data_IF_834852558027
#
_entry.id   IF_834852558027
#
_cell.length_a   1.000
_cell.length_b   1.000
_cell.length_c   1.000
_cell.angle_alpha   90.00
_cell.angle_beta   90.00
_cell.angle_gamma   90.00
#
_symmetry.space_group_name_H-M   'P 1'
#
loop_
_entity.id
_entity.type
_entity.pdbx_description
1 polymer ?
#
# COMPACT_ATOMS: atom_id res chain seq x y z
N UNK A 1 9.38 8.88 0.67
CA UNK A 1 8.06 10.30 0.33
C UNK A 1 8.42 11.41 1.35
N UNK A 2 8.89 12.53 0.86
CA UNK A 2 9.31 14.02 1.32
C UNK A 2 8.30 14.65 2.90
N UNK A 3 8.81 14.04 4.31
CA UNK A 3 8.70 14.59 4.92
C UNK A 3 7.75 16.07 5.34
N UNK A 4 8.36 16.92 4.18
CA UNK A 4 7.53 18.20 4.30
C UNK A 4 6.25 17.91 3.89
N UNK A 5 5.88 17.01 2.82
CA UNK A 5 4.36 17.35 2.56
C UNK A 5 3.50 16.96 3.25
N UNK A 6 3.42 16.06 4.56
CA UNK A 6 2.08 15.88 5.13
C UNK A 6 2.48 17.21 6.33
N UNK A 7 3.53 17.68 6.69
CA UNK A 7 3.84 19.02 7.38
C UNK A 7 2.99 20.15 6.84
N UNK A 8 3.38 20.28 5.59
CA UNK A 8 2.68 21.30 4.43
C UNK A 8 1.07 21.52 5.06
N UNK A 9 0.62 20.11 4.69
CA UNK A 9 -0.99 19.65 5.05
C UNK A 9 -1.63 19.99 6.56
N UNK A 10 -0.52 19.62 7.76
CA UNK A 10 -1.11 19.84 8.76
C UNK A 10 -0.75 21.32 9.21
N UNK A 11 -0.31 22.29 8.98
CA UNK A 11 -0.48 23.42 8.97
C UNK A 11 -1.51 24.16 7.92
N UNK A 12 -1.78 24.03 6.45
CA UNK A 12 -3.24 23.98 6.23
C UNK A 12 -4.62 23.60 7.00
N UNK A 13 -4.11 22.89 7.59
CA UNK A 13 -5.27 22.13 8.56
C UNK A 13 -5.67 23.54 9.96
N UNK A 14 -4.54 23.44 10.02
CA UNK A 14 -4.25 24.29 11.50
C UNK A 14 -5.03 25.59 10.82
N UNK A 15 -4.74 26.11 9.85
CA UNK A 15 -5.57 27.41 8.85
C UNK A 15 -6.98 27.70 9.00
N UNK A 16 -7.22 25.79 8.88
CA UNK A 16 -9.22 25.87 8.58
C UNK A 16 -9.83 25.95 9.72
N UNK A 17 -10.94 26.74 9.75
CA UNK A 17 -12.03 26.75 10.88
C UNK A 17 -12.22 25.31 11.09
N UNK A 18 -12.45 23.96 10.93
CA UNK A 18 -12.58 22.43 11.22
C UNK A 18 -13.79 22.66 12.01
N UNK A 19 -14.52 23.73 13.06
CA UNK A 19 -15.51 23.99 13.90
C UNK A 19 -16.61 24.49 13.08
N UNK A 20 -16.35 25.02 11.62
CA UNK A 20 -17.72 24.94 10.80
C UNK A 20 -18.37 24.17 10.06
N UNK A 21 -20.03 23.58 10.21
CA UNK A 21 -19.87 22.85 9.55
C UNK A 21 -19.95 22.92 7.83
N UNK A 22 -20.38 24.28 7.51
CA UNK A 22 -20.19 24.46 5.90
C UNK A 22 -18.70 23.86 5.47
N UNK A 23 -17.93 24.11 6.27
CA UNK A 23 -16.40 24.22 5.72
C UNK A 23 -16.20 22.40 5.87
N UNK A 24 -16.21 21.85 6.61
CA UNK A 24 -16.64 20.40 7.14
C UNK A 24 -17.25 19.68 5.76
N UNK A 25 -18.54 20.13 5.42
CA UNK A 25 -19.20 19.62 4.34
C UNK A 25 -18.30 20.00 3.13
N UNK A 26 -17.87 20.88 2.39
CA UNK A 26 -16.95 21.23 1.39
C UNK A 26 -16.01 20.28 1.84
N UNK A 27 -15.00 20.62 2.55
CA UNK A 27 -14.13 19.10 2.27
C UNK A 27 -14.49 17.86 2.18
N UNK A 28 -16.14 17.43 2.74
CA UNK A 28 -16.26 16.44 2.24
C UNK A 28 -16.68 16.03 0.97
N UNK A 29 -16.99 17.32 0.74
CA UNK A 29 -17.99 16.99 -1.28
C UNK A 29 -16.17 16.76 -1.78
N UNK A 30 -15.45 17.89 -1.86
CA UNK A 30 -13.43 17.47 -1.87
C UNK A 30 -13.29 16.26 -2.33
N UNK A 31 -13.54 15.57 -1.34
CA UNK A 31 -13.33 14.27 -1.07
C UNK A 31 -13.89 13.27 -1.72
N UNK A 32 -15.22 13.60 -1.80
CA UNK A 32 -15.78 12.54 -2.25
C UNK A 32 -15.83 12.64 -4.20
N UNK A 33 -15.21 13.66 -4.38
CA UNK A 33 -15.45 14.51 -6.09
C UNK A 33 -13.80 13.68 -6.60
N UNK A 34 -12.77 13.26 -5.78
CA UNK A 34 -11.36 13.02 -5.86
C UNK A 34 -11.70 11.54 -6.19
N UNK A 35 -12.35 10.82 -5.37
CA UNK A 35 -12.44 9.93 -5.23
C UNK A 35 -13.27 8.91 -6.33
N UNK A 36 -14.31 10.06 -6.55
CA UNK A 36 -15.21 9.63 -7.77
C UNK A 36 -14.15 9.51 -9.04
N UNK A 37 -13.00 10.54 -9.36
CA UNK A 37 -12.65 10.54 -10.32
C UNK A 37 -11.42 9.45 -9.97
N UNK A 38 -11.20 8.91 -9.47
CA UNK A 38 -9.64 7.58 -8.66
C UNK A 38 -10.49 6.66 -9.24
N UNK A 39 -11.96 6.14 -9.01
CA UNK A 39 -12.66 5.36 -9.17
C UNK A 39 -12.95 5.01 -10.91
N UNK A 40 -13.06 6.34 -11.12
CA UNK A 40 -13.03 6.47 -12.83
C UNK A 40 -11.80 6.00 -13.41
N UNK A 41 -10.79 6.22 -12.83
CA UNK A 41 -9.40 6.27 -13.15
C UNK A 41 -9.09 4.56 -13.26
N UNK A 42 -9.46 3.77 -12.14
CA UNK A 42 -9.37 2.65 -12.33
C UNK A 42 -10.31 1.96 -12.71
N UNK A 43 -11.18 2.00 -12.93
CA UNK A 43 -12.11 1.36 -13.85
C UNK A 43 -11.82 1.28 -15.40
N UNK A 44 -11.58 2.11 -15.77
CA UNK A 44 -10.60 2.62 -16.47
C UNK A 44 -9.41 1.55 -17.10
N UNK A 45 -8.49 1.84 -15.82
CA UNK A 45 -7.48 0.77 -15.73
C UNK A 45 -8.16 -1.36 -16.02
N UNK A 46 -9.01 -1.26 -15.82
CA UNK A 46 -9.62 -2.31 -15.24
C UNK A 46 -10.14 -3.00 -16.85
N UNK A 47 -10.81 -2.17 -17.71
CA UNK A 47 -10.80 -2.01 -19.12
C UNK A 47 -9.24 -2.18 -19.95
N UNK A 48 -8.96 -1.23 -19.57
CA UNK A 48 -7.66 -1.66 -20.47
C UNK A 48 -6.96 -2.85 -20.61
N UNK A 49 -6.40 -3.32 -19.01
CA UNK A 49 -5.97 -4.80 -18.90
C UNK A 49 -7.06 -5.84 -19.60
N UNK A 50 -8.63 -5.66 -19.31
CA UNK A 50 -8.96 -6.79 -20.18
C UNK A 50 -8.68 -7.09 -21.73
N UNK A 51 -8.54 -5.92 -22.02
CA UNK A 51 -9.01 -5.34 -23.92
C UNK A 51 -7.46 -6.32 -24.07
N UNK A 52 -6.24 -5.12 -23.43
CA UNK A 52 -5.01 -5.97 -23.83
C UNK A 52 -4.49 -7.63 -24.08
N UNK A 53 -5.07 -7.84 -23.09
CA UNK A 53 -5.44 -9.55 -22.60
C UNK A 53 -3.99 -10.68 -23.29
N UNK A 54 -2.73 -9.76 -22.19
CA UNK A 54 -1.38 -10.04 -22.67
C UNK A 54 -1.00 -11.53 -22.04
N UNK A 55 -1.33 -12.18 -23.24
CA UNK A 55 -0.69 -14.06 -22.45
C UNK A 55 0.76 -13.82 -22.33
N UNK A 56 1.40 -13.21 -22.38
CA UNK A 56 2.94 -13.81 -22.29
C UNK A 56 3.53 -14.63 -20.94
N UNK A 57 4.04 -15.56 -20.33
CA UNK A 57 4.35 -15.85 -19.15
C UNK A 57 5.37 -14.87 -18.69
N UNK A 58 4.96 -14.77 -17.38
CA UNK A 58 5.84 -13.84 -16.55
C UNK A 58 5.82 -15.21 -15.31
N UNK A 59 7.62 -15.41 -14.94
CA UNK A 59 8.13 -15.71 -13.81
C UNK A 59 7.68 -14.79 -12.52
N UNK A 60 6.91 -14.55 -11.21
CA UNK A 60 7.14 -14.21 -9.90
C UNK A 60 7.34 -14.94 -9.05
N UNK A 61 8.77 -14.50 -8.77
CA UNK A 61 8.83 -15.00 -6.85
C UNK A 61 8.01 -14.42 -6.21
N UNK A 62 7.26 -14.87 -5.25
CA UNK A 62 6.42 -14.50 -3.95
C UNK A 62 7.67 -14.35 -3.10
N UNK A 63 7.97 -13.32 -2.19
CA UNK A 63 8.65 -12.66 -1.61
C UNK A 63 8.59 -13.26 -0.26
N UNK A 64 7.20 -14.00 0.02
CA UNK A 64 7.18 -14.83 1.34
C UNK A 64 7.42 -16.01 1.22
N UNK A 65 7.32 -16.86 0.09
CA UNK A 65 7.31 -18.51 0.18
C UNK A 65 8.62 -18.69 -0.70
N UNK A 66 9.50 -17.58 -1.16
CA UNK A 66 10.29 -17.86 -2.12
C UNK A 66 9.78 -18.90 -3.27
N UNK A 67 8.85 -18.99 -3.57
CA UNK A 67 8.15 -20.06 -4.83
C UNK A 67 7.69 -19.22 -5.95
N UNK A 68 8.30 -19.77 -7.01
CA UNK A 68 8.46 -19.14 -8.19
C UNK A 68 6.81 -19.69 -8.80
N UNK A 69 6.17 -18.89 -9.16
CA UNK A 69 4.72 -18.80 -9.53
C UNK A 69 4.80 -18.65 -11.36
N UNK A 70 4.31 -19.59 -11.71
CA UNK A 70 3.67 -19.04 -13.62
C UNK A 70 2.74 -18.02 -13.48
N UNK A 71 2.62 -17.02 -14.13
CA UNK A 71 1.24 -16.38 -14.34
C UNK A 71 1.24 -15.30 -15.54
N UNK A 72 0.56 -15.33 -16.28
CA UNK A 72 0.53 -14.49 -17.60
C UNK A 72 0.79 -12.70 -17.00
N UNK A 73 1.01 -11.75 -17.65
CA UNK A 73 1.10 -11.16 -17.89
C UNK A 73 -0.43 -10.20 -17.23
N UNK A 74 -1.28 -10.39 -18.22
CA UNK A 74 -3.11 -9.85 -17.70
C UNK A 74 -2.98 -10.11 -16.29
N UNK A 75 -2.83 -11.58 -15.97
CA UNK A 75 -3.01 -12.32 -14.54
C UNK A 75 -2.17 -11.33 -13.50
N UNK A 76 -1.19 -10.99 -13.69
CA UNK A 76 -0.44 -10.16 -13.26
C UNK A 76 -0.81 -8.60 -12.47
N UNK A 77 -1.12 -7.91 -13.95
CA UNK A 77 -1.53 -6.92 -13.95
C UNK A 77 -2.90 -6.69 -13.25
N UNK A 78 -3.86 -7.54 -13.25
CA UNK A 78 -5.25 -7.70 -13.00
C UNK A 78 -4.70 -8.17 -11.20
N UNK A 79 -3.60 -8.70 -10.51
CA UNK A 79 -3.44 -9.11 -9.20
C UNK A 79 -3.24 -7.70 -8.32
N UNK A 80 -2.26 -6.50 -9.29
CA UNK A 80 -1.93 -5.65 -8.81
C UNK A 80 -3.05 -4.36 -9.10
N UNK A 81 -4.11 -4.57 -9.87
CA UNK A 81 -5.23 -3.60 -10.54
C UNK A 81 -6.16 -3.57 -8.69
N UNK A 82 -5.79 -5.35 -8.84
CA UNK A 82 -7.41 -5.46 -7.68
C UNK A 82 -6.39 -5.28 -6.24
N UNK A 83 -5.25 -5.27 -5.90
CA UNK A 83 -4.27 -4.87 -4.57
C UNK A 83 -4.70 -3.13 -4.33
N UNK A 84 -4.03 -2.25 -4.96
CA UNK A 84 -4.67 -0.75 -5.66
C UNK A 84 -6.02 -0.65 -5.35
N UNK A 85 -6.93 -1.17 -6.13
CA UNK A 85 -8.44 -0.48 -6.11
C UNK A 85 -9.12 -1.25 -4.31
N UNK A 86 -8.62 -2.10 -4.05
CA UNK A 86 -8.98 -2.79 -2.65
C UNK A 86 -8.17 -1.57 -1.57
N UNK A 87 -6.58 -1.78 -1.33
CA UNK A 87 -5.51 -1.82 -0.72
C UNK A 87 -5.25 -0.20 -0.16
N UNK A 88 -5.34 0.39 -1.62
CA UNK A 88 -4.93 1.87 -1.83
C UNK A 88 -6.01 2.67 -2.20
N UNK A 89 -7.14 2.37 -2.54
CA UNK A 89 -8.30 3.13 -2.93
C UNK A 89 -9.75 2.80 -1.72
N UNK A 90 -10.10 1.76 -1.89
CA UNK A 90 -10.96 1.53 -0.97
C UNK A 90 -11.18 1.35 0.59
N UNK A 91 -10.30 0.38 0.25
CA UNK A 91 -10.18 0.67 1.95
C UNK A 91 -9.38 2.23 2.72
N UNK A 92 -8.96 3.09 2.39
CA UNK A 92 -8.76 3.42 2.96
C UNK A 92 -10.04 5.52 2.75
N UNK A 93 -10.52 4.95 1.44
CA UNK A 93 -11.80 5.59 1.96
C UNK A 93 -12.76 5.33 3.08
N UNK A 94 -13.34 3.78 3.08
CA UNK A 94 -14.08 4.02 4.33
C UNK A 94 -13.57 4.43 5.57
N UNK A 95 -12.33 4.00 5.98
CA UNK A 95 -11.24 3.97 7.31
C UNK A 95 -11.23 5.85 7.09
N UNK A 96 -11.00 6.88 5.71
CA UNK A 96 -11.24 7.64 6.09
C UNK A 96 -12.55 8.28 6.25
N UNK A 97 -13.14 8.20 5.69
CA UNK A 97 -14.98 8.76 6.16
C UNK A 97 -15.08 8.54 7.63
N UNK A 98 -14.77 6.68 7.82
CA UNK A 98 -15.32 6.54 9.07
C UNK A 98 -14.20 7.41 10.30
N UNK A 99 -13.19 7.64 10.15
CA UNK A 99 -12.58 8.46 11.36
C UNK A 99 -12.47 10.06 11.16
N UNK A 100 -12.76 10.70 10.07
CA UNK A 100 -13.65 11.84 9.84
C UNK A 100 -14.73 12.37 10.73
N UNK A 101 -15.80 11.14 9.92
CA UNK A 101 -16.91 11.43 10.95
C UNK A 101 -16.90 10.79 12.56
N UNK A 102 -15.93 9.64 12.98
CA UNK A 102 -16.11 9.76 14.30
C UNK A 102 -15.17 10.82 15.31
N UNK A 103 -14.04 11.89 14.86
CA UNK A 103 -13.54 12.59 15.43
C UNK A 103 -13.58 13.96 15.23
N UNK A 104 -14.77 13.93 14.37
CA UNK A 104 -15.22 15.49 13.46
C UNK A 104 -14.32 15.95 12.83
N UNK A 105 -12.75 15.77 12.78
CA UNK A 105 -11.56 16.39 12.07
C UNK A 105 -12.23 16.29 10.43
N UNK A 106 -12.44 17.21 9.74
CA UNK A 106 -11.75 16.95 8.37
C UNK A 106 -9.87 16.81 8.02
N UNK A 107 -8.92 16.39 8.82
CA UNK A 107 -7.56 16.52 8.29
C UNK A 107 -7.22 15.45 7.60
N UNK A 108 -7.77 13.99 8.08
CA UNK A 108 -7.50 12.43 7.47
C UNK A 108 -8.48 12.44 6.13
N UNK A 109 -9.19 13.15 5.20
CA UNK A 109 -9.98 13.46 4.30
C UNK A 109 -9.17 14.23 3.62
N UNK A 110 -8.43 15.39 4.19
CA UNK A 110 -7.72 16.37 3.39
C UNK A 110 -6.67 15.53 2.91
N UNK A 111 -5.85 14.78 3.57
CA UNK A 111 -4.50 13.89 3.67
C UNK A 111 -5.12 12.95 2.41
N UNK A 112 -6.00 12.02 2.66
CA UNK A 112 -6.55 11.13 1.51
C UNK A 112 -6.63 11.96 -0.02
N UNK A 113 -7.29 13.22 0.02
CA UNK A 113 -7.19 14.00 -1.36
C UNK A 113 -5.81 14.14 -1.66
N UNK A 114 -4.51 14.51 -0.86
CA UNK A 114 -3.83 14.91 -1.34
C UNK A 114 -2.89 13.77 -1.86
N UNK A 115 -3.06 12.74 -1.12
CA UNK A 115 -1.96 11.74 -1.17
C UNK A 115 -2.32 10.51 -2.13
N UNK A 116 -4.03 10.21 -2.44
CA UNK A 116 -4.70 9.25 -2.79
C UNK A 116 -4.32 9.37 -4.45
N UNK A 117 -4.16 10.45 -4.89
CA UNK A 117 -4.07 10.64 -6.74
C UNK A 117 -2.82 11.10 -6.48
N UNK A 118 -1.56 11.14 -5.73
CA UNK A 118 -0.21 10.93 -6.03
C UNK A 118 0.51 9.47 -6.06
N UNK A 119 -0.32 8.84 -4.99
CA UNK A 119 -0.25 7.26 -5.15
C UNK A 119 -0.93 6.64 -6.42
N UNK A 120 -2.21 7.18 -7.03
CA UNK A 120 -2.16 6.46 -8.46
C UNK A 120 -1.82 6.71 -9.67
N UNK A 121 -0.77 8.21 -9.87
CA UNK A 121 -0.33 8.72 -10.63
C UNK A 121 0.99 7.96 -10.63
N UNK A 122 1.84 7.80 -9.33
CA UNK A 122 2.97 7.07 -9.36
C UNK A 122 2.78 5.27 -9.29
N UNK A 123 1.67 4.89 -9.71
CA UNK A 123 1.30 3.41 -9.79
C UNK A 123 2.05 3.55 -11.07
N UNK A 124 2.29 1.61 -11.28
CA UNK A 124 3.20 1.11 -12.30
C UNK A 124 2.01 1.40 -13.68
N UNK A 125 0.90 0.29 -12.88
CA UNK A 125 -0.08 0.22 -14.11
C UNK A 125 -1.04 1.77 -14.50
N UNK A 126 -1.12 3.08 -13.55
CA UNK A 126 -1.42 3.83 -14.74
C UNK A 126 -0.22 4.77 -15.63
N UNK A 127 0.94 4.35 -15.36
CA UNK A 127 2.30 4.69 -15.99
C UNK A 127 2.22 4.18 -17.36
N UNK A 128 1.76 2.37 -17.27
CA UNK A 128 2.25 1.74 -18.32
C UNK A 128 0.66 1.93 -19.26
N UNK A 129 -0.45 2.10 -18.54
CA UNK A 129 -2.06 1.89 -19.18
C UNK A 129 -2.56 3.04 -19.49
N UNK A 130 -2.35 4.18 -18.90
CA UNK A 130 -2.79 5.70 -19.07
C UNK A 130 -1.69 6.25 -19.63
N UNK A 131 -0.44 6.34 -19.27
CA UNK A 131 0.52 7.82 -20.11
C UNK A 131 1.07 6.72 -21.08
N UNK A 132 0.92 5.46 -21.30
CA UNK A 132 1.18 4.69 -22.58
C UNK A 132 3.39 4.72 -22.53
N UNK A 133 3.77 4.75 -21.48
CA UNK A 133 5.24 4.14 -21.07
C UNK A 133 5.37 2.95 -21.58
N UNK A 134 6.87 2.97 -22.27
CA UNK A 134 7.39 2.12 -22.53
C UNK A 134 7.44 0.92 -20.93
N UNK A 135 7.90 -0.39 -21.61
CA UNK A 135 8.06 -1.50 -20.71
C UNK A 135 9.71 -1.76 -20.19
N UNK A 136 10.12 -0.33 -20.26
CA UNK A 136 12.15 -0.20 -19.66
C UNK A 136 12.05 0.50 -18.55
N UNK A 137 12.99 -0.26 -18.40
CA UNK A 137 13.67 -0.07 -16.59
C UNK A 137 13.08 -0.44 -15.70
N UNK A 138 12.68 0.69 -14.97
CA UNK A 138 11.78 0.55 -13.46
C UNK A 138 10.19 -0.17 -13.99
N UNK A 139 9.62 0.20 -15.06
CA UNK A 139 8.29 -0.65 -15.46
C UNK A 139 8.41 -1.85 -15.76
N UNK A 140 9.67 -2.45 -16.08
CA UNK A 140 9.69 -3.97 -16.47
C UNK A 140 9.19 -4.93 -15.10
N UNK A 141 8.28 -5.39 -15.24
CA UNK A 141 7.27 -6.73 -14.91
C UNK A 141 8.15 -7.72 -14.63
N UNK A 142 7.80 -8.35 -13.20
CA UNK A 142 7.30 -7.72 -12.20
C UNK A 142 7.91 -6.84 -11.19
N UNK A 143 7.09 -5.72 -10.96
CA UNK A 143 7.38 -4.53 -10.35
C UNK A 143 7.83 -5.17 -8.61
N UNK A 144 8.87 -4.12 -8.53
CA UNK A 144 9.33 -4.18 -6.58
C UNK A 144 8.01 -3.74 -6.27
N UNK A 145 7.72 -4.73 -5.12
CA UNK A 145 6.82 -3.86 -4.24
C UNK A 145 6.91 -3.43 -3.13
N UNK A 146 6.55 -1.93 -3.03
CA UNK A 146 6.85 -1.00 -1.91
C UNK A 146 6.53 -2.06 -0.83
N UNK A 147 7.55 -2.35 -0.06
CA UNK A 147 7.27 -3.52 1.27
C UNK A 147 6.43 -2.81 2.38
N UNK A 148 5.11 -3.02 2.77
CA UNK A 148 4.10 -2.02 3.40
C UNK A 148 4.83 -2.34 4.90
N UNK A 149 6.04 -3.14 5.09
CA UNK A 149 6.75 -3.51 6.31
C UNK A 149 7.99 -2.09 5.63
N UNK A 150 8.23 -1.07 6.92
CA UNK A 150 9.50 -0.49 6.58
C UNK A 150 10.97 -1.82 7.06
N UNK A 151 12.18 -1.74 6.08
CA UNK A 151 12.75 -2.41 5.91
C UNK A 151 13.70 -2.55 7.48
N UNK A 152 13.45 -1.52 8.43
CA UNK A 152 13.74 -1.74 9.72
C UNK A 152 12.88 -2.69 10.80
N UNK A 153 11.48 -2.85 10.55
CA UNK A 153 10.75 -3.66 11.13
C UNK A 153 10.89 -4.92 10.34
N UNK A 154 11.02 -5.65 9.17
CA UNK A 154 11.24 -6.88 8.32
C UNK A 154 13.14 -7.02 8.84
N UNK A 155 14.18 -6.21 9.52
CA UNK A 155 15.10 -6.67 9.98
C UNK A 155 14.94 -7.07 11.49
N UNK A 156 14.31 -6.52 11.73
CA UNK A 156 13.48 -7.15 13.22
C UNK A 156 13.30 -8.58 13.68
N UNK A 157 12.30 -8.48 12.57
CA UNK A 157 11.20 -9.97 12.47
C UNK A 157 12.28 -11.01 12.30
N UNK A 158 13.50 -10.59 11.53
CA UNK A 158 14.35 -11.81 10.99
C UNK A 158 15.13 -11.80 12.10
N UNK A 159 15.49 -10.62 12.59
CA UNK A 159 16.68 -10.78 14.24
C UNK A 159 15.65 -11.93 15.15
N UNK A 160 14.56 -11.80 14.86
CA UNK A 160 13.59 -12.66 16.32
C UNK A 160 13.64 -14.00 16.14
N UNK A 161 13.34 -13.99 14.86
CA UNK A 161 13.33 -15.62 14.42
C UNK A 161 14.46 -16.53 14.18
N UNK A 162 15.81 -15.35 13.88
CA UNK A 162 16.83 -16.36 14.55
C UNK A 162 17.32 -15.91 15.85
N UNK A 163 16.81 -15.40 16.43
CA UNK A 163 16.90 -15.55 18.02
C UNK A 163 16.47 -16.75 18.75
N UNK A 164 14.85 -17.02 18.04
CA UNK A 164 14.47 -18.19 18.08
C UNK A 164 14.79 -19.05 18.13
N UNK A 165 15.02 -19.64 16.72
CA UNK A 165 15.88 -20.80 16.41
C UNK A 165 17.04 -21.21 17.24
N UNK A 166 18.01 -19.84 17.06
CA UNK A 166 19.09 -20.36 18.28
C UNK A 166 18.78 -20.79 19.76
N UNK A 167 17.66 -20.20 20.11
CA UNK A 167 17.39 -20.57 21.74
C UNK A 167 16.27 -22.34 21.77
N UNK A 168 15.74 -22.11 21.18
CA UNK A 168 15.10 -23.40 20.77
C UNK A 168 16.13 -25.11 20.23
N UNK A 169 17.25 -24.70 19.67
CA UNK A 169 18.19 -25.52 19.92
C UNK A 169 19.42 -25.58 20.94
N UNK A 170 19.22 -25.02 22.11
CA UNK A 170 20.43 -24.77 22.83
C UNK A 170 19.39 -25.23 24.37
N UNK A 171 18.49 -25.88 24.52
CA UNK A 171 17.79 -26.24 25.96
C UNK A 171 19.03 -27.48 26.38
N UNK A 172 20.25 -27.31 27.44
CA UNK A 172 21.11 -28.29 27.71
C UNK A 172 20.55 -29.17 29.17
N UNK A 173 20.02 -30.22 29.58
CA UNK A 173 19.45 -30.63 30.06
C UNK A 173 20.66 -31.06 31.17
N UNK A 174 20.56 -29.85 32.32
CA UNK A 174 21.00 -29.94 33.40
C UNK A 174 20.91 -31.27 34.05
N UNK A 175 21.63 -32.22 34.28
CA UNK A 175 21.95 -34.02 35.11
C UNK A 175 22.56 -33.18 36.38
N UNK A 176 21.82 -33.47 37.12
CA UNK A 176 22.20 -32.93 38.69
C UNK A 176 22.85 -34.53 39.40
N UNK A 177 24.15 -33.60 38.87
CA UNK A 177 25.20 -34.78 39.91
C UNK A 177 24.98 -34.57 41.39
N UNK A 178 24.18 -35.49 42.20
CA UNK A 178 24.17 -35.88 43.41
C UNK A 178 26.01 -35.87 43.58
N UNK A 179 26.21 -35.10 44.76
CA UNK A 179 27.46 -35.10 45.44
C UNK A 179 27.08 -36.19 46.91
N UNK A 180 27.56 -37.46 46.86
CA UNK A 180 28.00 -38.93 47.94
C UNK A 180 29.77 -38.18 48.55
N UNK A 181 29.18 -37.79 49.72
CA UNK A 181 30.55 -38.37 50.87
C UNK A 181 30.41 -39.39 51.38
#
# INVERSE_FOLDING_TARGET
>A
MNLLFPIALLLVNWSIDSTDPEVRQAITYLFILVHVILFAVAIYLFGRILVRNDTRALQVTDSYSNEVQQMTVADYDFSKWRALFFMKLLLPLVVGQFVASRWETPFPLLLQCAMNPVTMFRSPLFQLHVLERREEGDFVRPWKEESAVPAWLQQMWDTFQANESATNSGSPTLKNKRRRL
#
